data_IF_541280497984
#
_entry.id   IF_541280497984
#
_cell.length_a   1.000
_cell.length_b   1.000
_cell.length_c   1.000
_cell.angle_alpha   90.00
_cell.angle_beta   90.00
_cell.angle_gamma   90.00
#
_symmetry.space_group_name_H-M   'P 1'
#
loop_
_entity.id
_entity.type
_entity.pdbx_description
1 polymer ?
#
# COMPACT_ATOMS: atom_id res chain seq x y z
N UNK A 1 25.07 10.03 -7.17
CA UNK A 1 24.72 9.78 -5.69
C UNK A 1 23.45 9.34 -5.12
N UNK A 2 22.34 9.08 -5.04
CA UNK A 2 20.91 9.33 -3.80
C UNK A 2 20.93 8.28 -3.80
N UNK A 3 21.05 8.64 -1.67
CA UNK A 3 20.93 7.72 -0.81
C UNK A 3 19.29 6.93 -1.31
N UNK A 4 19.74 5.87 -1.31
CA UNK A 4 18.29 4.85 -0.74
C UNK A 4 19.05 4.67 1.16
N UNK A 5 18.23 5.60 2.07
CA UNK A 5 18.39 5.18 2.89
C UNK A 5 17.66 3.82 3.53
N UNK A 6 17.62 2.55 3.50
CA UNK A 6 16.91 1.50 3.85
C UNK A 6 17.16 1.47 5.49
N UNK A 7 16.11 1.39 6.47
CA UNK A 7 16.31 1.37 7.56
C UNK A 7 15.48 0.20 8.38
N UNK A 8 15.86 -1.26 7.66
CA UNK A 8 15.48 -2.36 8.24
C UNK A 8 16.48 -2.44 9.48
N UNK A 9 16.22 -3.55 10.32
CA UNK A 9 16.74 -3.92 11.86
C UNK A 9 16.18 -3.19 13.14
N UNK A 10 15.52 -3.48 13.58
CA UNK A 10 15.19 -3.34 15.05
C UNK A 10 14.77 -4.71 15.63
N UNK A 11 16.15 -5.39 15.73
CA UNK A 11 16.12 -6.86 16.11
C UNK A 11 16.85 -6.24 18.18
N UNK A 12 16.48 -6.82 19.20
CA UNK A 12 16.75 -6.73 19.94
C UNK A 12 16.03 -6.36 21.62
N UNK A 13 15.60 -6.65 22.45
CA UNK A 13 16.10 -8.32 23.56
C UNK A 13 14.69 -8.54 24.52
N UNK A 14 14.92 -9.13 24.81
CA UNK A 14 14.17 -9.60 26.30
C UNK A 14 13.36 -8.94 26.87
N UNK A 15 12.75 -10.23 27.66
CA UNK A 15 11.67 -10.42 28.84
C UNK A 15 11.32 -9.09 29.59
N UNK A 16 9.70 -9.59 29.46
CA UNK A 16 8.95 -9.10 31.17
C UNK A 16 7.76 -10.21 31.20
N UNK A 17 8.46 -11.32 31.61
CA UNK A 17 6.74 -12.06 31.55
C UNK A 17 6.12 -11.11 32.57
N UNK A 18 4.45 -10.97 32.06
CA UNK A 18 3.56 -10.50 32.33
C UNK A 18 2.20 -11.22 31.81
N UNK A 19 2.12 -12.20 32.63
CA UNK A 19 1.11 -13.43 32.76
C UNK A 19 -0.53 -12.67 32.93
N UNK A 20 -1.30 -12.20 32.41
CA UNK A 20 -2.60 -12.21 32.74
C UNK A 20 -3.34 -12.53 31.54
N UNK A 21 -3.67 -13.84 32.10
CA UNK A 21 -5.40 -14.59 32.84
C UNK A 21 -6.14 -13.97 32.00
N UNK A 22 -7.09 -14.86 31.11
CA UNK A 22 -8.44 -14.90 30.99
C UNK A 22 -9.20 -13.82 29.45
N UNK A 23 -9.64 -14.20 28.92
CA UNK A 23 -10.82 -13.73 28.19
C UNK A 23 -10.93 -12.65 27.48
N UNK A 24 -10.81 -12.34 26.54
CA UNK A 24 -12.05 -13.75 25.39
C UNK A 24 -11.09 -13.25 24.06
N UNK A 25 -11.81 -14.09 23.34
CA UNK A 25 -11.67 -13.81 21.84
C UNK A 25 -12.33 -12.63 21.70
N UNK A 26 -12.43 -11.68 21.68
CA UNK A 26 -12.86 -10.81 20.90
C UNK A 26 -12.95 -10.83 19.70
N UNK A 27 -14.52 -11.63 19.34
CA UNK A 27 -15.00 -11.48 18.00
C UNK A 27 -14.83 -9.79 17.37
N UNK A 28 -13.93 -8.95 17.61
CA UNK A 28 -13.76 -8.42 16.47
C UNK A 28 -13.87 -8.27 15.06
N UNK A 29 -15.30 -9.02 14.84
CA UNK A 29 -15.61 -8.78 13.32
C UNK A 29 -15.85 -6.97 13.00
N UNK A 30 -15.01 -6.57 13.14
CA UNK A 30 -14.70 -5.06 12.47
C UNK A 30 -15.49 -4.91 10.85
N UNK A 31 -16.48 -4.63 11.48
CA UNK A 31 -17.58 -4.07 9.79
C UNK A 31 -17.04 -2.97 9.48
N UNK A 32 -15.96 -2.75 9.50
CA UNK A 32 -15.30 -1.80 8.36
C UNK A 32 -15.19 -2.36 6.66
N UNK A 33 -16.25 -1.31 6.41
CA UNK A 33 -16.45 -1.85 4.91
C UNK A 33 -15.12 -1.35 4.51
N UNK A 34 -14.43 -2.13 3.22
CA UNK A 34 -13.18 -1.84 2.93
C UNK A 34 -12.79 -0.40 2.09
N UNK A 35 -11.78 0.23 1.77
CA UNK A 35 -11.68 1.10 0.92
C UNK A 35 -12.12 0.94 -0.34
N UNK A 36 -13.02 2.10 -0.92
CA UNK A 36 -13.51 2.21 -2.72
C UNK A 36 -12.28 2.23 -3.55
N UNK A 37 -11.48 1.70 -4.61
CA UNK A 37 -10.74 2.33 -5.08
C UNK A 37 -11.68 2.53 -6.70
N UNK A 38 -11.17 3.74 -7.19
CA UNK A 38 -11.64 3.75 -8.66
C UNK A 38 -10.95 2.97 -9.79
N UNK A 39 -10.20 1.63 -9.65
CA UNK A 39 -9.48 1.12 -10.44
C UNK A 39 -8.73 0.19 -9.38
N UNK A 40 -9.03 -1.39 -8.70
CA UNK A 40 -8.17 -2.32 -8.69
C UNK A 40 -7.08 -2.81 -9.34
N UNK A 41 -7.18 -2.64 -10.68
CA UNK A 41 -6.40 -3.64 -11.60
C UNK A 41 -6.18 -2.13 -13.05
N UNK A 42 -4.77 -2.51 -12.67
CA UNK A 42 -4.77 -1.11 -13.86
C UNK A 42 -2.98 -1.66 -13.97
N UNK A 43 -3.32 -1.51 -15.98
CA UNK A 43 -1.90 -1.93 -16.88
C UNK A 43 -1.62 -0.49 -17.32
N UNK A 44 -0.40 -0.62 -17.32
CA UNK A 44 0.74 0.58 -17.31
C UNK A 44 1.39 0.16 -18.64
N UNK A 45 1.97 1.28 -19.11
CA UNK A 45 3.32 0.88 -20.22
C UNK A 45 4.42 2.03 -19.33
N UNK A 46 5.76 1.26 -19.54
CA UNK A 46 6.81 1.76 -18.68
C UNK A 46 6.84 3.40 -19.11
N UNK A 47 7.26 3.72 -17.73
CA UNK A 47 7.64 5.51 -17.96
C UNK A 47 6.29 6.13 -18.10
N UNK A 48 5.30 5.58 -18.76
CA UNK A 48 3.27 6.32 -18.14
C UNK A 48 3.00 6.45 -16.72
N UNK A 49 2.08 7.09 -16.66
CA UNK A 49 1.28 7.14 -15.15
C UNK A 49 -0.17 6.73 -15.25
N UNK A 50 -0.38 6.45 -14.23
CA UNK A 50 -2.18 6.48 -14.01
C UNK A 50 -2.46 7.09 -12.47
N UNK A 51 -3.70 7.46 -12.64
CA UNK A 51 -4.22 7.90 -10.98
C UNK A 51 -5.51 7.00 -10.59
N UNK A 52 -5.40 6.79 -9.08
CA UNK A 52 -6.72 5.87 -8.55
C UNK A 52 -6.56 6.62 -7.37
N UNK A 53 -8.37 7.03 -7.51
CA UNK A 53 -8.81 7.65 -6.52
C UNK A 53 -9.52 6.74 -5.30
N UNK A 54 -9.31 7.27 -3.88
CA UNK A 54 -9.62 6.85 -2.87
C UNK A 54 -11.17 7.32 -2.19
N UNK A 55 -12.42 6.40 -2.14
CA UNK A 55 -13.39 6.67 -1.30
C UNK A 55 -13.92 5.60 -0.19
N UNK A 56 -15.27 5.86 0.17
CA UNK A 56 -15.24 5.34 1.82
C UNK A 56 -14.03 5.80 2.59
N UNK A 57 -13.37 6.15 3.07
CA UNK A 57 -11.64 6.00 3.85
C UNK A 57 -11.67 7.22 4.78
N UNK A 58 -10.97 7.68 5.52
CA UNK A 58 -10.90 8.99 6.18
C UNK A 58 -9.45 9.16 6.04
N UNK A 59 -9.07 10.70 5.53
CA UNK A 59 -7.62 11.07 5.28
C UNK A 59 -7.10 11.09 6.48
N UNK A 60 -5.31 11.05 6.57
CA UNK A 60 -4.69 11.03 5.04
C UNK A 60 -4.54 9.65 4.89
N UNK A 61 -4.72 9.41 3.52
CA UNK A 61 -4.03 7.95 3.18
C UNK A 61 -2.77 7.86 2.83
N UNK A 62 -2.09 6.96 2.93
CA UNK A 62 -0.56 5.91 2.79
C UNK A 62 -1.08 5.21 1.55
N UNK A 63 -0.30 5.45 0.34
CA UNK A 63 0.12 3.96 -0.60
C UNK A 63 1.30 3.44 -0.28
N UNK A 64 1.69 2.54 -0.82
CA UNK A 64 2.97 1.34 -0.94
C UNK A 64 3.20 0.58 -1.92
N UNK A 65 4.04 0.13 -2.66
CA UNK A 65 4.11 -0.47 -3.86
C UNK A 65 4.99 -1.29 -2.97
N UNK A 66 4.41 -2.73 -3.65
CA UNK A 66 5.15 -3.91 -3.24
C UNK A 66 7.18 -4.14 -3.95
N UNK A 67 7.02 -3.54 -4.99
CA UNK A 67 8.22 -3.21 -5.79
C UNK A 67 8.39 -1.83 -6.46
N UNK A 68 9.32 -1.45 -5.98
CA UNK A 68 9.32 0.26 -6.13
C UNK A 68 10.57 -0.02 -7.63
N UNK A 69 10.68 -0.84 -8.13
CA UNK A 69 11.54 -1.08 -8.93
C UNK A 69 10.57 -1.18 -10.19
N UNK A 70 9.66 -1.78 -10.04
CA UNK A 70 8.45 -1.21 -11.30
C UNK A 70 7.50 -0.27 -10.91
N UNK A 71 6.80 -0.24 -10.03
CA UNK A 71 5.92 0.89 -9.94
C UNK A 71 5.76 1.74 -8.60
N UNK A 72 6.06 2.92 -8.52
CA UNK A 72 5.96 4.21 -7.66
C UNK A 72 5.00 4.88 -7.23
N UNK A 73 4.49 5.04 -6.34
CA UNK A 73 3.20 5.74 -5.90
C UNK A 73 3.51 7.07 -5.11
N UNK A 74 3.12 8.33 -5.57
CA UNK A 74 2.18 9.27 -4.47
C UNK A 74 0.74 9.55 -4.24
N UNK A 75 1.25 10.22 -3.28
CA UNK A 75 -0.55 10.45 -3.01
C UNK A 75 -0.69 12.08 -2.01
N UNK A 76 -1.56 12.95 -3.28
CA UNK A 76 -2.09 14.16 -2.71
C UNK A 76 -3.74 14.13 -2.54
N UNK A 77 -4.15 14.20 -1.35
CA UNK A 77 -5.38 13.97 -0.48
C UNK A 77 -5.30 12.11 -0.69
N UNK A 78 -6.65 11.98 -1.78
CA UNK A 78 -7.24 11.05 -1.94
C UNK A 78 -6.80 10.39 -3.20
N UNK A 79 -6.37 11.00 -4.40
CA UNK A 79 -5.94 10.65 -5.13
C UNK A 79 -4.60 10.04 -5.13
N UNK A 80 -4.14 8.65 -5.97
CA UNK A 80 -3.00 7.87 -5.73
C UNK A 80 -2.33 7.96 -6.81
N UNK A 81 -1.29 8.70 -7.06
CA UNK A 81 -0.77 8.67 -8.95
C UNK A 81 0.23 7.46 -8.67
N UNK A 82 0.26 6.31 -9.75
CA UNK A 82 0.91 5.21 -9.98
C UNK A 82 2.12 5.56 -10.86
N UNK A 83 3.02 5.60 -10.72
CA UNK A 83 4.28 5.85 -11.84
C UNK A 83 4.91 4.36 -12.19
N UNK A 84 4.68 3.77 -13.92
CA UNK A 84 5.92 2.69 -14.44
C UNK A 84 7.03 2.76 -14.33
N UNK A 85 7.94 2.07 -13.88
CA UNK A 85 9.51 2.74 -13.59
C UNK A 85 9.81 1.27 -14.95
N UNK A 86 9.44 0.03 -14.54
CA UNK A 86 10.09 -1.38 -15.30
C UNK A 86 8.64 -2.06 -15.52
N UNK A 87 9.01 -3.22 -16.58
CA UNK A 87 8.40 -4.21 -16.65
C UNK A 87 8.34 -5.37 -15.58
N UNK A 88 7.16 -5.66 -15.20
CA UNK A 88 6.93 -6.64 -14.51
C UNK A 88 5.01 -6.35 -13.68
N UNK A 89 4.94 -7.18 -12.34
CA UNK A 89 3.84 -6.89 -11.92
C UNK A 89 4.22 -6.25 -10.12
N UNK A 90 3.35 -5.28 -9.66
CA UNK A 90 3.64 -4.82 -8.20
C UNK A 90 1.75 -4.95 -7.75
N UNK A 91 1.96 -5.31 -6.52
CA UNK A 91 0.91 -4.52 -5.58
C UNK A 91 0.88 -3.48 -4.94
N UNK A 92 0.07 -2.31 -4.89
CA UNK A 92 -0.02 -1.30 -4.11
C UNK A 92 -0.94 -1.37 -2.94
N UNK A 93 -0.25 -1.07 -1.85
CA UNK A 93 -1.27 -1.39 -0.73
C UNK A 93 -1.96 0.17 -0.26
N UNK A 94 -3.28 0.30 0.00
CA UNK A 94 -3.65 1.80 0.29
C UNK A 94 -3.92 1.40 1.79
N UNK A 95 -4.07 2.25 2.75
CA UNK A 95 -4.64 2.60 4.14
C UNK A 95 -4.60 3.80 4.60
N UNK A 96 -5.88 4.46 5.04
CA UNK A 96 -6.65 5.29 5.36
C UNK A 96 -5.96 5.57 7.12
N UNK A 97 -6.56 6.58 7.73
CA UNK A 97 -6.28 7.02 9.02
C UNK A 97 -7.15 5.86 9.97
N UNK A 98 -7.99 5.48 9.33
CA UNK A 98 -8.92 4.24 10.77
C UNK A 98 -8.42 3.28 10.34
N UNK A 99 -7.43 2.65 9.19
CA UNK A 99 -6.71 1.41 9.14
C UNK A 99 -7.61 0.68 8.08
N UNK A 100 -8.34 1.02 7.50
CA UNK A 100 -9.14 0.83 5.87
C UNK A 100 -7.89 0.81 5.47
N UNK A 101 -7.83 -1.14 4.24
CA UNK A 101 -7.42 -1.12 3.25
C UNK A 101 -7.96 -1.28 2.26
N UNK A 102 -6.91 -1.16 1.23
CA UNK A 102 -7.26 -1.77 -0.23
C UNK A 102 -5.88 -1.75 -1.16
N UNK A 103 -6.19 -2.67 -2.67
CA UNK A 103 -4.99 -3.04 -3.49
C UNK A 103 -5.43 -2.75 -4.63
N UNK A 104 -4.25 -2.69 -4.55
CA UNK A 104 -4.36 -2.17 -6.28
C UNK A 104 -3.20 -2.87 -6.95
N UNK A 105 -3.73 -3.94 -7.83
CA UNK A 105 -2.73 -5.04 -9.08
C UNK A 105 -2.00 -3.95 -9.83
N UNK A 106 -0.94 -3.54 -9.84
CA UNK A 106 -0.41 -2.52 -11.55
C UNK A 106 0.20 -3.43 -12.10
N UNK A 107 0.11 -3.78 -13.24
CA UNK A 107 1.06 -4.83 -14.47
C UNK A 107 1.33 -3.62 -15.90
N UNK A 108 2.88 -3.43 -15.37
CA UNK A 108 3.62 -3.13 -16.17
C UNK A 108 4.11 -3.91 -17.63
N UNK A 109 3.93 -3.28 -18.85
CA UNK A 109 4.16 -3.70 -20.07
C UNK A 109 5.60 -3.05 -20.67
N UNK A 110 6.13 -3.67 -21.28
CA UNK A 110 6.83 -2.61 -22.46
C UNK A 110 6.69 -1.30 -23.14
N UNK A 111 7.50 -0.83 -23.39
CA UNK A 111 6.83 0.36 -23.88
C UNK A 111 7.48 -0.18 -25.19
N UNK A 112 6.13 -0.24 -26.42
CA UNK A 112 6.65 -0.53 -27.85
C UNK A 112 6.87 0.41 -28.48
N UNK A 113 7.58 0.71 -28.99
CA UNK A 113 8.52 1.35 -29.85
C UNK A 113 8.37 1.18 -31.34
#
# INVERSE_FOLDING_TARGET
MKKSISISKLVCLSLAAMVFTFTSCDKDDDDKSPLKLSSENVELVVGKTATVTVSNGTSPYVAASSDTEIVTTTVDKSTITLKAVAKGTATVAVTDKAKKSGKITVTVKDEES
#
